data_IF_386870366446
#
_entry.id   IF_386870366446
#
_cell.length_a   1.000
_cell.length_b   1.000
_cell.length_c   1.000
_cell.angle_alpha   90.00
_cell.angle_beta   90.00
_cell.angle_gamma   90.00
#
_symmetry.space_group_name_H-M   'P 1'
#
loop_
_entity.id
_entity.type
_entity.pdbx_description
1 polymer ?
#
# COMPACT_ATOMS: atom_id res chain seq x y z
N UNK A 1 -7.97 38.54 -0.35
CA UNK A 1 -7.58 37.85 -1.73
C UNK A 1 -9.30 38.13 -1.89
N UNK A 2 -9.76 39.36 -2.87
CA UNK A 2 -11.68 39.24 -2.98
C UNK A 2 -11.92 38.71 -4.03
N UNK A 3 -13.06 37.36 -3.04
CA UNK A 3 -13.80 36.46 -4.22
C UNK A 3 -15.35 37.44 -4.43
N UNK A 4 -14.87 37.96 -5.95
CA UNK A 4 -16.44 38.00 -6.88
C UNK A 4 -16.90 37.04 -6.78
N UNK A 5 -18.32 37.63 -6.53
CA UNK A 5 -19.61 36.29 -6.95
C UNK A 5 -20.47 37.16 -7.55
N UNK A 6 -20.78 36.81 -8.89
CA UNK A 6 -21.25 36.75 -10.09
C UNK A 6 -22.78 37.23 -9.70
N UNK A 7 -23.40 38.16 -9.82
CA UNK A 7 -24.74 38.90 -10.00
C UNK A 7 -25.34 38.14 -11.05
N UNK A 8 -26.27 37.40 -11.41
CA UNK A 8 -27.59 37.29 -12.25
C UNK A 8 -28.77 37.90 -12.08
N UNK A 9 -29.10 39.08 -12.97
CA UNK A 9 -30.21 39.84 -13.18
C UNK A 9 -31.45 38.71 -13.56
N UNK A 10 -32.57 38.65 -12.93
CA UNK A 10 -33.86 38.02 -13.31
C UNK A 10 -35.02 39.63 -13.08
N UNK A 11 -35.69 39.29 -13.97
CA UNK A 11 -36.94 40.06 -14.59
C UNK A 11 -38.20 39.74 -14.95
N UNK A 12 -38.94 40.10 -13.80
CA UNK A 12 -40.18 40.11 -13.54
C UNK A 12 -41.44 39.05 -13.21
N UNK A 13 -41.94 39.36 -12.31
CA UNK A 13 -43.39 39.00 -11.95
C UNK A 13 -44.14 38.68 -10.86
N UNK A 14 -45.24 39.70 -10.64
CA UNK A 14 -46.27 39.41 -9.12
C UNK A 14 -46.09 39.78 -8.27
N UNK A 15 -46.91 41.32 -7.65
CA UNK A 15 -46.77 41.93 -6.49
C UNK A 15 -46.48 41.23 -5.03
N UNK A 16 -46.70 39.55 -4.84
CA UNK A 16 -46.26 38.85 -3.72
C UNK A 16 -45.09 38.15 -4.17
N UNK A 17 -44.47 38.35 -5.35
CA UNK A 17 -43.57 37.63 -5.58
C UNK A 17 -42.21 38.34 -5.30
N UNK A 18 -42.17 39.77 -6.12
CA UNK A 18 -41.48 41.19 -5.80
C UNK A 18 -40.96 41.15 -3.83
N UNK A 19 -41.99 41.08 -3.35
CA UNK A 19 -41.61 41.35 -2.13
C UNK A 19 -41.09 40.06 -1.11
N UNK A 20 -41.37 38.87 -1.72
CA UNK A 20 -40.75 37.39 -1.40
C UNK A 20 -39.03 37.42 -1.78
N UNK A 21 -39.18 37.77 -3.20
CA UNK A 21 -37.60 37.70 -3.84
C UNK A 21 -36.51 38.72 -2.91
N UNK A 22 -36.96 39.95 -2.78
CA UNK A 22 -36.32 40.89 -1.63
C UNK A 22 -35.88 40.10 -0.70
N UNK A 23 -36.81 39.77 0.10
CA UNK A 23 -36.87 39.21 1.54
C UNK A 23 -35.27 38.05 1.03
N UNK A 24 -35.54 37.08 0.46
CA UNK A 24 -34.72 36.26 0.28
C UNK A 24 -33.21 36.85 -0.31
N UNK A 25 -33.19 37.70 -1.13
CA UNK A 25 -32.13 38.34 -1.44
C UNK A 25 -31.51 39.10 -0.23
N UNK A 26 -32.23 39.59 0.53
CA UNK A 26 -31.48 39.92 2.40
C UNK A 26 -31.18 39.01 2.96
N UNK A 27 -32.19 37.90 2.86
CA UNK A 27 -31.23 37.27 3.78
C UNK A 27 -30.59 36.26 3.72
N UNK A 28 -30.06 36.20 2.49
CA UNK A 28 -28.90 35.36 1.66
C UNK A 28 -27.75 36.36 1.80
N UNK A 29 -28.07 37.54 1.41
CA UNK A 29 -27.05 38.74 1.86
C UNK A 29 -26.37 38.95 3.19
N UNK A 30 -27.61 38.47 4.27
CA UNK A 30 -26.78 38.61 5.34
C UNK A 30 -26.04 37.50 5.88
N UNK A 31 -26.58 36.26 5.94
CA UNK A 31 -26.33 34.98 6.19
C UNK A 31 -24.51 35.39 5.54
N UNK A 32 -24.43 35.58 4.17
CA UNK A 32 -22.95 35.73 3.94
C UNK A 32 -22.07 36.57 4.82
N UNK A 33 -22.47 37.65 4.79
CA UNK A 33 -21.82 38.80 5.70
C UNK A 33 -21.67 38.04 7.06
N UNK A 34 -22.69 37.53 7.54
CA UNK A 34 -22.33 36.79 9.13
C UNK A 34 -21.10 35.79 8.62
N UNK A 35 -21.49 35.26 8.17
CA UNK A 35 -20.45 34.05 8.15
C UNK A 35 -18.77 34.25 7.89
N UNK A 36 -19.07 35.76 6.91
CA UNK A 36 -18.10 36.16 6.42
C UNK A 36 -17.38 36.72 8.08
N UNK A 37 -17.93 37.26 8.48
CA UNK A 37 -17.42 38.16 10.28
C UNK A 37 -17.09 36.49 10.95
N UNK A 38 -18.02 35.36 11.23
CA UNK A 38 -17.40 34.45 11.61
C UNK A 38 -16.29 33.78 11.42
N UNK A 39 -15.60 33.71 9.70
CA UNK A 39 -14.64 33.59 9.75
C UNK A 39 -13.79 34.33 9.82
N UNK A 40 -13.91 35.19 9.61
CA UNK A 40 -12.85 36.79 9.99
C UNK A 40 -12.55 36.96 11.19
N UNK A 41 -13.12 36.53 12.31
CA UNK A 41 -13.12 36.37 13.89
C UNK A 41 -12.09 35.32 13.83
N UNK A 42 -12.56 34.06 13.48
CA UNK A 42 -11.26 32.85 13.48
C UNK A 42 -10.52 32.66 13.17
N UNK A 43 -10.56 33.84 11.76
CA UNK A 43 -8.84 34.03 11.49
C UNK A 43 -7.86 35.34 12.28
N UNK A 44 -8.76 35.85 12.85
CA UNK A 44 -8.14 36.79 13.42
C UNK A 44 -8.04 37.10 15.04
N UNK A 45 -8.67 35.95 15.51
CA UNK A 45 -8.47 35.36 17.47
C UNK A 45 -6.71 35.18 17.33
N UNK A 46 -6.35 35.56 16.62
CA UNK A 46 -4.84 35.45 16.78
C UNK A 46 -3.87 36.35 17.20
N UNK A 47 -4.95 37.63 17.60
CA UNK A 47 -4.26 38.83 18.73
C UNK A 47 -4.85 38.72 19.61
N UNK A 48 -5.46 37.82 20.64
CA UNK A 48 -6.33 37.73 21.73
C UNK A 48 -4.69 37.43 22.94
N UNK A 49 -4.59 37.83 24.14
CA UNK A 49 -3.61 38.00 24.57
C UNK A 49 -3.45 36.85 25.65
N UNK A 50 -3.70 35.69 25.28
CA UNK A 50 -2.84 34.64 26.76
C UNK A 50 -2.32 33.27 25.13
N UNK A 51 -1.22 32.91 25.18
CA UNK A 51 -0.75 31.40 24.84
C UNK A 51 -0.88 31.00 23.82
N UNK A 52 -0.10 31.41 22.46
CA UNK A 52 0.43 30.26 21.52
C UNK A 52 -1.04 29.55 21.59
N UNK A 53 -1.21 29.78 20.70
CA UNK A 53 -1.71 28.86 19.52
C UNK A 53 -1.38 28.98 17.69
N UNK A 54 -0.33 28.67 17.34
CA UNK A 54 -0.52 28.51 16.14
C UNK A 54 -1.76 27.44 15.76
N UNK A 55 -2.76 27.82 15.71
CA UNK A 55 -3.85 27.32 15.51
C UNK A 55 -3.92 26.73 13.93
N UNK A 56 -3.84 25.30 13.74
CA UNK A 56 -3.65 24.17 12.24
C UNK A 56 -5.47 24.60 11.49
N UNK A 57 -5.04 24.75 10.42
CA UNK A 57 -6.09 25.26 9.38
C UNK A 57 -7.19 24.45 9.72
N UNK A 58 -6.63 23.21 9.77
CA UNK A 58 -8.38 22.46 10.16
C UNK A 58 -8.62 22.19 11.31
N UNK A 59 -8.08 22.90 12.87
CA UNK A 59 -8.67 23.85 13.85
C UNK A 59 -9.94 24.46 13.40
N UNK A 60 -9.22 25.29 12.65
CA UNK A 60 -10.06 26.92 12.37
C UNK A 60 -11.21 26.27 11.20
N UNK A 61 -11.27 25.58 10.43
CA UNK A 61 -12.20 24.75 10.01
C UNK A 61 -13.50 23.65 10.40
N UNK A 62 -12.82 23.31 11.55
CA UNK A 62 -13.85 22.23 12.28
C UNK A 62 -14.31 23.54 13.26
N UNK A 63 -13.62 24.74 13.70
CA UNK A 63 -14.51 25.54 14.88
C UNK A 63 -15.49 26.07 13.46
N UNK A 64 -15.21 26.65 12.54
CA UNK A 64 -16.29 27.40 11.45
C UNK A 64 -17.27 26.72 11.69
N UNK A 65 -16.76 25.15 10.90
CA UNK A 65 -18.31 24.06 10.97
C UNK A 65 -19.23 24.56 12.30
N UNK A 66 -18.89 24.53 13.65
CA UNK A 66 -19.51 24.47 14.39
C UNK A 66 -20.24 25.96 14.88
N UNK A 67 -19.91 26.87 14.41
CA UNK A 67 -19.47 28.56 14.45
C UNK A 67 -20.70 28.55 13.11
N UNK A 68 -20.81 27.77 12.18
CA UNK A 68 -22.09 28.04 10.68
C UNK A 68 -23.08 27.55 11.37
N UNK A 69 -23.24 26.39 12.55
CA UNK A 69 -24.11 25.85 12.85
C UNK A 69 -24.91 26.77 14.05
N UNK A 70 -24.01 27.66 14.63
CA UNK A 70 -24.84 28.06 15.66
C UNK A 70 -25.20 29.35 15.02
N UNK A 71 -25.06 29.60 14.01
CA UNK A 71 -25.34 30.99 13.17
C UNK A 71 -26.45 30.60 12.49
N UNK A 72 -26.90 29.27 11.73
CA UNK A 72 -27.80 28.66 11.53
C UNK A 72 -28.92 28.82 12.42
N UNK A 73 -28.78 28.33 13.38
CA UNK A 73 -29.75 27.89 14.54
C UNK A 73 -30.16 29.36 15.09
N UNK A 74 -29.51 30.18 15.00
CA UNK A 74 -30.12 31.55 15.58
C UNK A 74 -30.76 32.16 15.08
N UNK A 75 -30.76 32.17 13.15
CA UNK A 75 -31.61 32.79 12.58
C UNK A 75 -32.53 31.89 12.09
N UNK A 76 -32.65 30.43 12.61
CA UNK A 76 -34.08 29.53 12.58
C UNK A 76 -34.75 30.19 13.81
N UNK A 77 -34.03 30.81 14.70
CA UNK A 77 -34.98 30.88 16.05
C UNK A 77 -35.27 31.93 16.35
N UNK A 78 -34.22 32.95 15.52
CA UNK A 78 -34.69 34.57 16.36
C UNK A 78 -35.36 35.36 15.32
N UNK A 79 -34.93 35.00 13.70
CA UNK A 79 -35.49 35.32 12.50
C UNK A 79 -36.27 35.49 11.46
N UNK A 80 -36.36 33.78 11.74
CA UNK A 80 -37.42 32.84 10.51
C UNK A 80 -38.84 33.34 11.22
N UNK A 81 -39.00 33.09 12.31
CA UNK A 81 -40.53 33.24 12.96
C UNK A 81 -41.14 34.36 12.37
N UNK A 82 -40.52 35.43 12.06
CA UNK A 82 -40.49 36.97 12.19
C UNK A 82 -40.76 36.88 10.34
N UNK A 83 -39.53 36.60 9.66
CA UNK A 83 -39.69 36.76 8.13
C UNK A 83 -40.51 35.73 7.30
N UNK A 84 -41.13 34.73 7.97
CA UNK A 84 -42.14 33.78 7.46
C UNK A 84 -43.48 34.71 6.79
N UNK A 85 -43.56 35.48 7.39
CA UNK A 85 -44.83 36.32 6.69
C UNK A 85 -44.66 36.92 5.50
N UNK A 86 -43.40 37.13 4.86
CA UNK A 86 -43.14 38.10 3.85
C UNK A 86 -42.25 36.78 2.54
N UNK A 87 -41.46 35.77 3.27
CA UNK A 87 -40.60 34.18 2.29
C UNK A 87 -41.85 33.57 2.80
N UNK A 88 -41.37 32.42 2.38
CA UNK A 88 -42.68 31.08 2.31
C UNK A 88 -41.20 30.37 3.62
N UNK A 89 -40.25 30.28 2.98
CA UNK A 89 -39.29 29.49 3.21
C UNK A 89 -37.73 30.29 3.73
N UNK A 90 -37.35 31.70 4.76
CA UNK A 90 -36.47 32.13 5.38
C UNK A 90 -35.36 30.98 5.73
N UNK A 91 -35.59 30.58 6.82
CA UNK A 91 -34.61 29.49 7.34
C UNK A 91 -34.01 28.65 6.24
N UNK A 92 -34.77 27.92 5.66
CA UNK A 92 -34.12 27.17 3.94
C UNK A 92 -33.14 28.07 3.36
N UNK A 93 -33.83 28.87 2.87
CA UNK A 93 -32.90 30.07 2.40
C UNK A 93 -31.49 30.76 2.97
N UNK A 94 -31.37 30.32 4.42
CA UNK A 94 -30.33 30.91 4.95
C UNK A 94 -29.08 30.44 5.43
N UNK A 95 -30.00 28.38 5.70
CA UNK A 95 -29.57 27.08 5.83
C UNK A 95 -28.28 27.13 4.44
N UNK A 96 -29.34 26.71 2.92
CA UNK A 96 -28.46 26.74 1.70
C UNK A 96 -27.29 27.86 1.26
N UNK A 97 -27.26 29.31 1.91
CA UNK A 97 -26.99 30.11 1.98
C UNK A 97 -25.21 29.83 2.89
N UNK A 98 -25.62 29.43 4.08
CA UNK A 98 -24.66 29.12 4.98
C UNK A 98 -23.67 27.61 4.44
N UNK A 99 -24.41 26.23 4.15
CA UNK A 99 -24.24 25.51 3.36
C UNK A 99 -23.00 25.50 2.42
N UNK A 100 -23.51 26.73 1.46
CA UNK A 100 -22.69 26.91 0.07
C UNK A 100 -21.78 27.40 0.59
N UNK A 101 -21.68 28.58 1.67
CA UNK A 101 -20.35 29.06 1.96
C UNK A 101 -19.29 28.38 2.81
N UNK A 102 -19.51 27.96 3.52
CA UNK A 102 -18.79 26.91 3.71
C UNK A 102 -18.22 25.55 3.16
N UNK A 103 -18.98 25.27 2.18
CA UNK A 103 -18.01 24.20 1.09
C UNK A 103 -17.51 24.83 0.00
N UNK A 104 -17.82 26.23 -0.04
CA UNK A 104 -16.48 27.07 -0.71
C UNK A 104 -14.97 27.42 0.15
N UNK A 105 -15.04 27.16 1.70
CA UNK A 105 -13.88 27.42 2.50
C UNK A 105 -13.03 25.95 2.17
N UNK A 106 -14.26 25.01 2.69
CA UNK A 106 -14.08 23.40 2.39
C UNK A 106 -13.32 23.15 1.47
N UNK A 107 -14.20 23.65 -0.21
CA UNK A 107 -13.07 22.87 -1.50
C UNK A 107 -12.00 23.86 -1.31
N UNK A 108 -11.57 24.83 -0.38
CA UNK A 108 -9.87 25.72 -0.78
C UNK A 108 -9.32 24.82 0.27
N UNK A 109 -9.39 24.62 1.06
CA UNK A 109 -8.65 23.35 2.35
C UNK A 109 -8.49 22.18 1.54
N UNK A 110 -9.39 21.43 1.28
CA UNK A 110 -9.88 19.84 0.40
C UNK A 110 -8.35 20.06 -0.81
N UNK A 111 -8.45 21.29 -1.72
CA UNK A 111 -7.33 21.56 -2.88
C UNK A 111 -5.93 21.70 -2.19
N UNK A 112 -5.62 21.46 -1.50
CA UNK A 112 -4.48 22.05 -0.65
C UNK A 112 -3.76 20.72 0.07
N UNK A 113 -4.44 19.92 -0.01
CA UNK A 113 -4.79 18.38 0.59
C UNK A 113 -3.88 17.39 -0.33
N UNK A 114 -2.65 16.44 0.38
CA UNK A 114 -2.26 15.45 -0.69
C UNK A 114 -2.31 14.18 0.30
N UNK A 115 -3.02 14.13 1.06
CA UNK A 115 -2.77 12.49 1.70
C UNK A 115 -3.77 12.84 2.74
N UNK A 116 -3.98 11.72 3.17
CA UNK A 116 -5.42 11.47 4.51
C UNK A 116 -4.62 11.51 5.41
N UNK A 117 -4.44 13.11 6.75
CA UNK A 117 -4.18 13.06 7.57
C UNK A 117 -5.28 13.37 8.84
N UNK A 118 -4.82 13.04 10.00
CA UNK A 118 -5.89 12.94 10.90
C UNK A 118 -6.87 13.98 11.75
N UNK A 119 -5.62 15.56 11.32
CA UNK A 119 -6.67 16.76 10.91
C UNK A 119 -7.48 17.08 9.83
N UNK A 120 -7.23 16.26 8.78
CA UNK A 120 -8.64 16.42 7.45
C UNK A 120 -9.78 15.23 7.91
N UNK A 121 -9.26 13.90 8.75
CA UNK A 121 -10.67 13.11 9.02
C UNK A 121 -11.22 13.76 10.22
N UNK A 122 -11.03 15.17 10.44
CA UNK A 122 -11.38 16.01 11.53
C UNK A 122 -12.39 16.91 10.92
N UNK A 123 -11.25 17.36 9.96
CA UNK A 123 -12.26 18.62 8.60
C UNK A 123 -13.40 17.89 8.47
N UNK A 124 -13.08 16.83 7.89
CA UNK A 124 -14.45 15.85 6.96
C UNK A 124 -15.49 15.45 8.24
N UNK A 125 -14.94 14.93 9.14
CA UNK A 125 -15.91 14.70 10.04
C UNK A 125 -17.23 15.83 10.39
N UNK A 126 -16.32 17.44 10.72
CA UNK A 126 -17.10 18.03 11.20
C UNK A 126 -17.89 18.85 10.46
N UNK A 127 -17.00 18.72 8.85
CA UNK A 127 -17.82 19.01 7.51
C UNK A 127 -19.33 18.57 7.52
N UNK A 128 -19.03 16.69 7.62
CA UNK A 128 -20.84 15.97 7.49
C UNK A 128 -21.30 16.14 8.35
N UNK A 129 -21.18 16.72 9.83
CA UNK A 129 -21.99 17.10 11.15
C UNK A 129 -22.69 18.21 10.76
N UNK A 130 -21.73 18.88 10.10
CA UNK A 130 -22.46 20.41 10.04
C UNK A 130 -23.50 20.63 8.70
N UNK A 131 -23.04 19.44 7.55
CA UNK A 131 -23.83 19.22 6.69
C UNK A 131 -25.42 18.74 7.12
N UNK A 132 -25.01 17.64 7.36
CA UNK A 132 -26.47 16.76 8.54
C UNK A 132 -27.50 17.62 9.31
N UNK A 133 -26.85 18.48 10.00
CA UNK A 133 -27.73 19.65 11.11
C UNK A 133 -28.35 20.61 9.97
N UNK A 134 -27.50 21.01 8.94
CA UNK A 134 -28.24 22.08 8.40
C UNK A 134 -29.46 21.24 7.25
N UNK A 135 -28.87 20.54 6.44
CA UNK A 135 -30.17 19.68 5.96
C UNK A 135 -31.70 19.23 6.83
N UNK A 136 -30.96 18.80 7.93
CA UNK A 136 -32.01 18.66 9.24
C UNK A 136 -33.41 19.86 9.12
N UNK A 137 -32.37 20.66 9.91
CA UNK A 137 -32.88 22.03 9.95
C UNK A 137 -33.92 22.99 8.52
N UNK A 138 -33.33 22.83 7.53
CA UNK A 138 -34.13 22.96 5.87
C UNK A 138 -35.15 21.62 5.82
N UNK A 139 -35.33 20.24 6.14
CA UNK A 139 -35.90 19.83 5.90
C UNK A 139 -37.38 19.84 6.82
N UNK A 140 -36.82 19.89 8.23
CA UNK A 140 -37.73 21.07 9.35
C UNK A 140 -38.29 21.85 8.66
N UNK A 141 -38.03 23.05 8.25
CA UNK A 141 -38.53 24.40 7.69
C UNK A 141 -39.45 24.10 6.72
N UNK A 142 -39.27 23.31 5.90
CA UNK A 142 -40.24 23.30 4.50
C UNK A 142 -41.20 21.91 4.74
N UNK A 143 -41.25 20.95 5.77
CA UNK A 143 -42.29 19.95 6.01
C UNK A 143 -43.68 20.15 6.10
N UNK A 144 -44.31 21.74 5.89
CA UNK A 144 -45.92 21.70 6.24
C UNK A 144 -45.86 22.54 4.51
N UNK A 145 -44.99 22.30 3.58
CA UNK A 145 -45.48 22.65 2.60
C UNK A 145 -46.13 21.81 1.24
N UNK A 146 -46.66 21.99 0.71
CA UNK A 146 -47.46 21.12 -0.73
C UNK A 146 -46.35 20.76 -1.67
N UNK A 147 -45.01 21.56 -1.98
CA UNK A 147 -44.00 20.76 -2.71
C UNK A 147 -42.96 20.38 -2.56
N UNK A 148 -42.87 20.59 -0.84
CA UNK A 148 -41.94 19.95 0.31
C UNK A 148 -41.04 20.34 -0.31
N UNK A 149 -40.49 22.02 -0.47
CA UNK A 149 -39.08 22.88 -0.43
C UNK A 149 -38.38 22.41 -2.22
N UNK A 150 -38.78 21.58 -3.02
CA UNK A 150 -38.35 20.89 -4.20
C UNK A 150 -37.43 22.17 -4.41
N UNK A 151 -37.66 23.42 -4.71
CA UNK A 151 -36.78 24.00 -5.31
C UNK A 151 -35.67 24.32 -4.51
N UNK A 152 -35.51 24.52 -3.03
CA UNK A 152 -34.76 24.88 -2.11
C UNK A 152 -33.72 23.80 -1.73
N UNK A 153 -34.16 22.51 -1.62
CA UNK A 153 -33.63 21.29 -1.44
C UNK A 153 -32.49 21.00 -2.77
N UNK A 154 -32.94 21.52 -3.86
CA UNK A 154 -31.90 20.90 -5.09
C UNK A 154 -31.06 21.93 -4.80
N UNK A 155 -30.60 23.21 -4.35
CA UNK A 155 -29.90 23.94 -4.08
C UNK A 155 -28.17 23.42 -3.43
N UNK A 156 -29.05 22.79 -2.18
CA UNK A 156 -28.14 22.11 -1.65
C UNK A 156 -26.97 20.84 -2.18
N UNK A 157 -25.67 21.18 -2.37
CA UNK A 157 -25.14 19.98 -3.24
C UNK A 157 -24.37 19.44 -2.20
N UNK A 158 -24.32 18.01 -1.84
CA UNK A 158 -23.60 17.45 -0.78
C UNK A 158 -22.02 17.52 -0.76
N UNK A 159 -21.31 17.91 0.52
CA UNK A 159 -19.76 17.61 0.30
C UNK A 159 -19.05 16.46 0.03
N UNK A 160 -19.90 15.28 0.20
CA UNK A 160 -19.47 14.11 -0.47
C UNK A 160 -18.28 13.74 0.25
N UNK A 161 -18.70 13.87 1.74
CA UNK A 161 -17.56 13.50 2.92
C UNK A 161 -17.02 11.95 2.69
N UNK A 162 -18.04 11.06 2.48
CA UNK A 162 -17.33 9.27 2.49
C UNK A 162 -16.95 8.95 1.55
N UNK A 163 -17.35 9.90 0.37
CA UNK A 163 -16.49 9.89 -1.34
C UNK A 163 -15.11 10.50 -1.39
N UNK A 164 -14.61 11.22 -0.62
CA UNK A 164 -13.62 11.98 -0.42
C UNK A 164 -12.93 11.34 0.45
N UNK A 165 -13.15 11.05 1.82
CA UNK A 165 -12.55 9.70 2.51
C UNK A 165 -12.04 8.50 1.60
N UNK A 166 -13.04 8.01 1.03
CA UNK A 166 -12.63 7.12 0.15
C UNK A 166 -11.27 7.13 -0.51
N UNK A 167 -11.47 8.56 -1.72
CA UNK A 167 -10.23 8.74 -2.61
C UNK A 167 -9.38 9.25 -1.84
N UNK A 168 -9.06 9.71 -0.69
CA UNK A 168 -7.67 9.98 0.05
C UNK A 168 -7.00 8.81 0.58
N UNK A 169 -7.50 8.01 0.89
CA UNK A 169 -7.40 6.91 1.76
C UNK A 169 -7.23 5.71 0.86
N UNK A 170 -7.69 5.85 -0.83
CA UNK A 170 -7.40 5.08 -1.77
C UNK A 170 -5.34 6.09 -2.32
N UNK A 171 -5.62 7.15 -2.12
CA UNK A 171 -4.14 7.75 -2.35
C UNK A 171 -3.06 7.67 -1.46
N UNK A 172 -3.83 7.47 -0.07
CA UNK A 172 -3.07 6.58 0.37
C UNK A 172 -2.04 5.59 0.64
N UNK A 173 -3.15 4.23 0.07
CA UNK A 173 -2.78 3.09 -0.21
C UNK A 173 -1.64 3.07 -1.54
N UNK A 174 -2.09 3.81 -2.47
CA UNK A 174 -1.03 4.14 -3.76
C UNK A 174 0.06 4.50 -3.49
N UNK A 175 0.14 5.77 -2.39
CA UNK A 175 1.47 6.16 -1.90
C UNK A 175 2.48 4.95 -1.26
N UNK A 176 1.54 4.31 -0.52
CA UNK A 176 2.53 3.32 0.53
C UNK A 176 3.04 2.54 0.01
N UNK A 177 2.30 1.95 -1.26
CA UNK A 177 2.33 1.04 -1.93
C UNK A 177 4.08 0.77 -2.91
N UNK A 178 3.92 2.43 -3.50
CA UNK A 178 4.64 2.72 -4.40
C UNK A 178 6.38 2.95 -3.38
N UNK A 179 6.25 3.75 -1.85
CA UNK A 179 7.18 3.69 -1.03
C UNK A 179 7.79 1.92 -1.07
N UNK A 180 7.18 1.42 -0.86
CA UNK A 180 7.45 -0.15 -0.44
C UNK A 180 7.78 -0.96 -2.09
N UNK A 181 7.84 -0.65 -3.53
CA UNK A 181 8.25 -0.85 -4.28
C UNK A 181 9.70 -0.35 -4.08
N UNK A 182 9.53 1.17 -4.46
CA UNK A 182 11.58 1.72 -4.49
C UNK A 182 12.08 1.01 -3.60
N UNK A 183 11.71 0.92 -2.16
CA UNK A 183 12.31 -0.10 -1.29
C UNK A 183 12.97 -1.37 -1.88
N UNK A 184 12.23 -1.95 -2.41
CA UNK A 184 12.01 -3.41 -2.92
C UNK A 184 13.03 -3.21 -3.87
N UNK A 185 12.89 -2.61 -4.85
CA UNK A 185 13.61 -2.16 -5.73
C UNK A 185 15.31 -1.73 -5.11
N UNK A 186 15.62 -0.91 -4.36
CA UNK A 186 16.47 -0.52 -3.55
C UNK A 186 17.00 -1.97 -3.09
N UNK A 187 16.84 -2.82 -2.32
CA UNK A 187 17.07 -3.96 -1.53
C UNK A 187 17.32 -5.55 -2.36
N UNK A 188 16.94 -5.33 -3.72
CA UNK A 188 17.42 -6.13 -4.92
C UNK A 188 18.77 -6.31 -4.94
N UNK A 189 19.00 -4.67 -5.19
CA UNK A 189 20.50 -4.18 -5.94
C UNK A 189 21.64 -4.51 -4.63
N UNK A 190 21.19 -3.93 -3.38
CA UNK A 190 21.71 -4.54 -2.11
C UNK A 190 21.88 -5.57 -1.55
N UNK A 191 21.16 -6.64 -1.96
CA UNK A 191 21.09 -8.21 -0.81
C UNK A 191 22.25 -8.67 -1.62
N UNK A 192 23.06 -9.07 -0.31
CA UNK A 192 24.31 -10.14 -0.23
C UNK A 192 24.07 -11.79 0.26
N UNK A 193 23.07 -11.78 0.55
CA UNK A 193 22.78 -13.08 1.13
C UNK A 193 23.09 -13.75 2.22
N UNK A 194 23.88 -12.75 2.96
CA UNK A 194 24.52 -13.31 4.12
C UNK A 194 23.82 -13.16 5.55
N UNK A 195 24.07 -14.30 6.30
CA UNK A 195 22.63 -13.74 7.11
C UNK A 195 23.36 -13.21 8.32
N UNK A 196 22.71 -12.68 9.30
CA UNK A 196 23.12 -11.60 10.19
C UNK A 196 23.57 -12.32 11.35
N UNK A 197 23.02 -13.08 11.76
CA UNK A 197 23.84 -14.21 12.82
C UNK A 197 23.30 -15.47 12.90
N UNK A 198 23.72 -16.80 13.77
CA UNK A 198 23.17 -18.05 13.35
C UNK A 198 21.70 -18.21 14.01
N UNK A 199 21.06 -16.97 14.76
CA UNK A 199 19.41 -17.06 15.34
C UNK A 199 18.84 -16.50 14.04
N UNK A 200 19.37 -15.99 13.57
CA UNK A 200 18.27 -14.81 11.97
C UNK A 200 19.47 -15.72 10.79
N UNK A 201 18.77 -16.78 10.41
CA UNK A 201 19.79 -17.53 9.12
C UNK A 201 18.94 -17.34 7.48
N UNK A 202 18.27 -15.89 7.67
CA UNK A 202 17.46 -15.56 6.91
C UNK A 202 18.32 -13.79 6.03
N UNK A 203 17.45 -13.59 5.25
CA UNK A 203 17.95 -12.06 4.19
C UNK A 203 17.45 -11.17 5.30
N UNK A 204 18.36 -9.86 5.37
CA UNK A 204 18.03 -8.77 6.62
C UNK A 204 16.76 -8.25 5.38
N UNK A 205 16.30 -8.16 4.14
CA UNK A 205 15.33 -7.88 3.42
C UNK A 205 14.46 -7.75 3.58
N UNK A 206 14.17 -9.29 3.66
CA UNK A 206 12.96 -9.93 4.03
C UNK A 206 12.65 -9.42 5.21
N UNK A 207 13.27 -9.77 6.83
CA UNK A 207 12.58 -8.70 7.76
C UNK A 207 12.52 -7.28 7.58
N UNK A 208 13.19 -6.44 7.26
CA UNK A 208 12.55 -5.09 6.91
C UNK A 208 11.46 -5.01 5.79
N UNK A 209 11.00 -5.76 4.81
CA UNK A 209 9.92 -5.91 4.04
C UNK A 209 8.61 -6.40 5.36
N UNK A 210 8.88 -7.25 5.91
CA UNK A 210 7.69 -7.71 7.13
C UNK A 210 7.70 -6.68 8.08
N UNK A 211 8.19 -5.49 8.32
CA UNK A 211 8.60 -4.83 8.95
C UNK A 211 7.74 -3.51 8.96
N UNK A 212 8.19 -3.37 7.20
CA UNK A 212 7.52 -2.15 6.65
C UNK A 212 6.13 -2.57 6.29
N UNK A 213 5.80 -3.79 6.22
CA UNK A 213 4.29 -4.12 5.54
C UNK A 213 3.01 -4.52 6.96
N UNK A 214 3.72 -4.65 7.96
CA UNK A 214 3.58 -4.82 9.11
C UNK A 214 3.00 -3.29 9.65
N UNK A 215 4.22 -2.15 9.48
CA UNK A 215 4.04 -0.96 9.70
C UNK A 215 2.51 -0.10 8.82
N UNK A 216 3.22 -0.55 7.78
CA UNK A 216 1.64 -0.18 6.38
C UNK A 216 0.23 -0.45 6.93
N UNK A 217 0.35 -1.97 7.51
CA UNK A 217 -1.26 -2.30 7.91
C UNK A 217 -1.25 -1.56 9.00
N UNK A 218 -0.89 -1.73 10.61
CA UNK A 218 -0.86 -0.71 11.36
C UNK A 218 -1.19 0.57 11.20
N UNK A 219 -0.83 1.38 10.92
CA UNK A 219 -0.75 2.56 10.31
C UNK A 219 -2.27 2.60 9.17
N UNK A 220 -2.34 1.84 8.59
CA UNK A 220 -3.96 2.17 7.80
C UNK A 220 -4.74 2.10 8.70
N UNK A 221 -4.81 0.76 9.92
CA UNK A 221 -6.31 0.71 10.65
C UNK A 221 -6.20 1.78 12.26
N UNK A 222 -4.61 2.73 12.26
CA UNK A 222 -4.77 3.66 12.77
C UNK A 222 -5.29 5.08 12.28
N UNK A 223 -5.49 5.25 10.97
CA UNK A 223 -6.65 6.38 10.28
C UNK A 223 -8.31 6.27 10.92
N UNK A 224 -8.28 7.31 11.43
CA UNK A 224 -9.62 6.89 12.48
C UNK A 224 -11.01 7.29 11.09
N UNK A 225 -11.28 6.36 10.43
CA UNK A 225 -11.88 6.47 9.39
C UNK A 225 -13.37 5.42 9.56
N UNK A 226 -14.53 5.19 9.45
CA UNK A 226 -15.59 4.24 9.50
C UNK A 226 -15.48 3.32 8.03
N UNK A 227 -15.38 3.99 7.19
CA UNK A 227 -15.70 3.44 5.62
C UNK A 227 -14.19 3.09 5.43
N UNK A 228 -13.74 2.11 5.16
CA UNK A 228 -13.05 1.28 4.37
C UNK A 228 -13.23 0.79 3.63
N UNK A 229 -14.49 0.30 3.13
CA UNK A 229 -14.91 -0.39 1.58
C UNK A 229 -13.82 -1.61 1.41
N UNK A 230 -13.83 -1.78 0.15
CA UNK A 230 -13.19 -2.63 -0.28
C UNK A 230 -11.42 -2.46 -0.37
N UNK A 231 -11.10 -1.51 0.38
CA UNK A 231 -9.53 -0.55 0.65
C UNK A 231 -8.77 -1.60 1.41
N UNK A 232 -9.27 -2.43 2.10
CA UNK A 232 -8.34 -3.80 3.11
C UNK A 232 -7.75 -4.51 1.91
N UNK A 233 -9.11 -4.96 1.04
CA UNK A 233 -8.47 -5.62 0.01
C UNK A 233 -7.31 -5.34 -1.43
N UNK A 234 -7.64 -4.07 -1.67
CA UNK A 234 -6.54 -3.23 -2.28
C UNK A 234 -4.99 -3.50 -1.51
N UNK A 235 -5.10 -2.58 -0.37
CA UNK A 235 -4.00 -3.04 0.23
C UNK A 235 -3.59 -4.39 0.40
N UNK A 236 -4.22 -5.14 0.75
CA UNK A 236 -3.65 -6.65 1.14
C UNK A 236 -2.60 -7.09 -0.73
N UNK A 237 -3.96 -7.13 -1.49
CA UNK A 237 -3.46 -7.46 -3.44
C UNK A 237 -2.49 -6.76 -3.96
N UNK A 238 -1.52 -5.42 -2.71
CA UNK A 238 -0.86 -4.66 -3.15
C UNK A 238 0.58 -5.12 -2.63
N UNK A 239 0.31 -5.07 -1.23
CA UNK A 239 1.08 -5.73 -0.45
C UNK A 239 1.88 -7.37 -1.55
N UNK A 240 0.61 -8.33 -1.77
CA UNK A 240 0.62 -9.47 -2.21
C UNK A 240 1.80 -9.30 -3.54
N UNK A 241 1.24 -8.55 -4.57
CA UNK A 241 2.41 -8.20 -5.56
C UNK A 241 3.87 -8.00 -5.26
N UNK A 242 3.90 -6.92 -3.97
CA UNK A 242 5.38 -7.00 -3.49
C UNK A 242 6.08 -7.95 -3.15
N UNK A 243 5.19 -8.69 -2.40
CA UNK A 243 5.70 -9.91 -1.92
C UNK A 243 6.63 -10.74 -3.04
N UNK A 244 4.98 -11.19 -4.13
CA UNK A 244 5.75 -12.17 -5.12
C UNK A 244 6.94 -11.60 -6.16
N UNK A 245 7.04 -10.75 -5.97
CA UNK A 245 8.02 -10.04 -7.00
C UNK A 245 9.41 -10.20 -5.89
N UNK A 246 9.49 -10.28 -4.59
CA UNK A 246 10.47 -10.56 -3.93
C UNK A 246 10.68 -11.98 -3.82
N UNK A 247 9.78 -12.51 -3.75
CA UNK A 247 9.86 -14.28 -3.77
C UNK A 247 10.19 -14.65 -5.42
N UNK A 248 9.86 -13.46 -6.11
CA UNK A 248 10.67 -13.81 -8.05
C UNK A 248 12.07 -13.83 -7.35
N UNK A 249 12.19 -12.85 -6.90
CA UNK A 249 14.02 -12.15 -6.97
C UNK A 249 14.77 -13.74 -6.01
N UNK A 250 13.72 -13.88 -5.06
CA UNK A 250 14.23 -15.34 -4.56
C UNK A 250 14.60 -16.33 -4.99
N UNK A 251 13.76 -16.67 -5.83
CA UNK A 251 13.77 -17.99 -7.14
C UNK A 251 14.67 -17.33 -7.89
N UNK A 252 14.92 -16.53 -8.47
CA UNK A 252 16.24 -16.14 -9.52
C UNK A 252 17.36 -16.47 -8.98
N UNK A 253 17.63 -17.69 -8.73
CA UNK A 253 19.53 -18.28 -8.39
C UNK A 253 20.20 -19.01 -9.24
N UNK A 254 19.55 -19.12 -10.85
CA UNK A 254 20.04 -19.24 -11.81
C UNK A 254 19.67 -21.09 -12.03
N UNK A 255 19.65 -21.89 -12.95
CA UNK A 255 19.50 -23.51 -13.21
C UNK A 255 20.31 -24.37 -13.04
N UNK A 256 19.36 -25.65 -12.88
CA UNK A 256 20.05 -26.94 -12.06
C UNK A 256 20.75 -27.36 -13.46
N UNK A 257 20.56 -26.84 -14.69
CA UNK A 257 21.49 -27.14 -16.14
C UNK A 257 23.02 -27.12 -15.73
N UNK A 258 23.06 -25.70 -14.93
CA UNK A 258 24.27 -25.21 -14.66
C UNK A 258 25.17 -25.42 -13.81
N UNK A 259 25.05 -26.70 -13.38
CA UNK A 259 25.63 -27.92 -12.13
C UNK A 259 25.42 -29.20 -12.85
N UNK A 260 24.77 -29.43 -13.82
CA UNK A 260 24.83 -30.71 -14.64
C UNK A 260 26.07 -31.11 -14.97
N UNK A 261 27.24 -32.30 -14.70
CA UNK A 261 28.20 -32.51 -15.31
C UNK A 261 28.57 -32.92 -16.91
N UNK A 262 29.11 -32.46 -17.84
CA UNK A 262 29.25 -32.83 -19.12
C UNK A 262 29.32 -34.68 -18.80
N UNK A 263 28.14 -35.05 -19.95
CA UNK A 263 28.06 -36.59 -20.06
C UNK A 263 29.83 -37.16 -20.36
N UNK A 264 30.83 -38.35 -20.25
CA UNK A 264 31.53 -38.51 -20.84
C UNK A 264 31.77 -38.92 -22.02
N UNK A 265 32.16 -38.75 -23.12
CA UNK A 265 32.08 -39.03 -24.37
C UNK A 265 32.49 -40.31 -24.21
N UNK A 266 31.17 -41.30 -24.89
CA UNK A 266 30.97 -41.94 -25.39
C UNK A 266 32.42 -43.09 -25.78
N UNK A 267 33.23 -43.56 -24.91
CA UNK A 267 34.29 -44.84 -24.90
C UNK A 267 33.60 -46.15 -25.42
N UNK A 268 33.01 -46.65 -26.39
CA UNK A 268 32.98 -47.69 -27.11
C UNK A 268 33.92 -48.14 -27.58
N UNK A 269 35.10 -48.95 -26.40
CA UNK A 269 36.15 -49.57 -26.77
C UNK A 269 34.78 -51.03 -26.90
N UNK A 270 34.39 -51.27 -28.33
CA UNK A 270 34.55 -53.13 -27.98
C UNK A 270 35.66 -53.84 -27.54
N UNK A 271 35.32 -54.69 -26.81
CA UNK A 271 36.88 -55.54 -26.57
C UNK A 271 37.26 -56.10 -27.95
N UNK A 272 36.51 -56.61 -29.47
CA UNK A 272 36.65 -56.80 -30.68
C UNK A 272 37.02 -55.79 -31.36
N UNK A 273 37.25 -54.47 -30.99
CA UNK A 273 38.16 -54.11 -31.94
C UNK A 273 39.11 -53.82 -32.60
N UNK A 274 39.57 -54.64 -33.72
CA UNK A 274 40.43 -54.61 -34.32
C UNK A 274 41.15 -53.58 -35.02
N UNK A 275 40.82 -52.09 -34.58
CA UNK A 275 41.08 -50.72 -34.64
C UNK A 275 41.99 -50.87 -33.89
N UNK A 276 42.37 -51.48 -32.95
CA UNK A 276 43.07 -50.92 -31.47
C UNK A 276 44.78 -51.78 -31.81
N UNK A 277 44.13 -52.84 -32.64
CA UNK A 277 45.33 -53.07 -33.06
C UNK A 277 46.42 -52.46 -34.47
N UNK A 278 45.57 -52.03 -35.37
CA UNK A 278 45.71 -51.27 -36.06
C UNK A 278 46.76 -50.14 -35.63
N UNK A 279 46.25 -49.21 -35.08
CA UNK A 279 46.62 -48.28 -34.72
C UNK A 279 48.52 -48.57 -33.44
N UNK A 280 48.24 -50.01 -32.86
CA UNK A 280 49.62 -50.16 -32.16
C UNK A 280 50.30 -50.67 -33.30
N UNK A 281 50.75 -51.13 -34.85
CA UNK A 281 50.66 -51.88 -35.57
C UNK A 281 51.62 -50.39 -36.53
N UNK A 282 50.80 -49.27 -36.40
CA UNK A 282 51.36 -47.95 -37.07
C UNK A 282 51.87 -46.97 -36.31
N UNK A 283 52.08 -47.21 -34.98
CA UNK A 283 52.82 -46.79 -34.20
C UNK A 283 54.61 -47.14 -33.86
N UNK A 284 55.47 -46.83 -34.97
CA UNK A 284 56.71 -46.98 -34.71
C UNK A 284 57.33 -46.97 -33.16
N UNK A 285 58.51 -47.82 -32.71
CA UNK A 285 58.74 -47.37 -31.32
C UNK A 285 59.79 -46.42 -31.60
N UNK A 286 59.51 -45.25 -31.52
CA UNK A 286 60.05 -43.79 -31.03
C UNK A 286 60.58 -44.05 -29.29
N UNK A 287 61.54 -44.57 -29.27
CA UNK A 287 62.58 -44.72 -27.85
C UNK A 287 63.18 -43.38 -27.28
N UNK A 288 62.36 -42.79 -27.13
CA UNK A 288 63.47 -41.63 -26.40
C UNK A 288 63.27 -40.74 -25.09
N UNK A 289 64.03 -41.06 -24.15
CA UNK A 289 64.19 -40.98 -22.81
C UNK A 289 64.37 -39.25 -22.08
N UNK A 290 63.82 -38.19 -22.13
CA UNK A 290 64.47 -37.33 -21.16
C UNK A 290 64.69 -36.00 -22.21
N UNK A 291 63.60 -35.23 -21.86
CA UNK A 291 64.16 -33.34 -21.31
C UNK A 291 62.34 -32.40 -21.20
N UNK A 292 62.44 -32.24 -20.62
CA UNK A 292 61.65 -31.18 -19.95
C UNK A 292 62.25 -29.19 -20.64
N UNK A 293 61.62 -28.08 -21.19
CA UNK A 293 60.88 -27.69 -20.74
C UNK A 293 59.84 -27.11 -21.67
N UNK A 294 58.67 -26.31 -20.45
CA UNK A 294 58.34 -25.34 -20.94
C UNK A 294 57.33 -24.76 -22.15
N UNK A 295 56.19 -24.32 -22.23
CA UNK A 295 55.39 -23.06 -22.88
C UNK A 295 54.18 -23.60 -23.11
N UNK A 296 53.12 -23.25 -22.78
CA UNK A 296 51.46 -23.26 -23.38
C UNK A 296 50.38 -22.98 -22.28
N UNK A 297 50.10 -21.62 -21.61
CA UNK A 297 49.29 -21.48 -20.98
C UNK A 297 48.02 -20.94 -21.34
N UNK A 298 47.00 -21.67 -21.12
CA UNK A 298 45.64 -21.69 -21.03
C UNK A 298 45.00 -21.89 -19.42
N UNK A 299 43.87 -21.27 -19.14
CA UNK A 299 43.60 -21.04 -18.02
C UNK A 299 42.35 -21.40 -17.55
N UNK A 300 42.68 -22.88 -17.49
CA UNK A 300 41.97 -23.97 -16.80
C UNK A 300 42.23 -23.70 -15.44
N UNK A 301 41.21 -23.52 -14.36
CA UNK A 301 41.12 -23.34 -12.68
C UNK A 301 41.64 -24.80 -11.74
N UNK A 302 42.78 -25.10 -12.08
CA UNK A 302 43.57 -26.09 -11.13
C UNK A 302 44.03 -24.94 -10.06
N UNK A 303 43.29 -24.99 -8.93
CA UNK A 303 44.08 -23.96 -7.88
C UNK A 303 44.29 -25.05 -6.91
N UNK A 304 45.32 -25.41 -7.16
CA UNK A 304 46.44 -25.74 -6.11
C UNK A 304 46.57 -25.49 -4.74
N UNK A 305 45.29 -26.47 -3.97
CA UNK A 305 44.83 -26.48 -2.63
C UNK A 305 46.73 -27.50 -2.00
N UNK A 306 47.28 -26.23 -1.11
CA UNK A 306 48.54 -25.91 -0.28
C UNK A 306 47.68 -25.59 0.88
N UNK A 307 47.78 -26.32 2.01
CA UNK A 307 46.84 -25.70 3.26
C UNK A 307 46.09 -25.67 3.65
N UNK A 308 45.29 -26.39 4.76
CA UNK A 308 44.41 -26.95 5.19
C UNK A 308 43.07 -25.69 5.65
N UNK A 309 42.14 -25.76 4.67
CA UNK A 309 40.91 -25.76 5.32
C UNK A 309 39.89 -25.76 4.07
N UNK A 310 39.80 -27.47 3.70
CA UNK A 310 38.73 -27.38 2.44
C UNK A 310 37.14 -27.09 3.31
N UNK A 311 36.58 -25.64 3.10
CA UNK A 311 35.42 -25.89 3.32
C UNK A 311 34.38 -27.46 3.05
N UNK A 312 34.25 -27.55 4.35
CA UNK A 312 33.47 -28.88 3.98
C UNK A 312 32.27 -28.60 2.42
N UNK A 313 31.98 -29.49 1.51
CA UNK A 313 30.76 -29.33 0.49
C UNK A 313 29.49 -28.21 0.83
N UNK A 314 28.99 -28.84 2.22
CA UNK A 314 28.01 -27.76 2.48
C UNK A 314 27.85 -26.75 3.07
N UNK A 315 29.16 -25.85 3.28
CA UNK A 315 30.05 -24.58 3.71
C UNK A 315 30.20 -24.07 2.50
N UNK A 316 30.30 -24.29 0.80
CA UNK A 316 30.52 -23.00 0.17
C UNK A 316 29.58 -21.88 -0.04
N UNK A 317 30.50 -20.97 -0.29
CA UNK A 317 30.01 -19.61 -0.50
C UNK A 317 28.24 -19.64 -0.78
N UNK A 318 28.18 -19.90 -2.56
CA UNK A 318 27.07 -20.50 -3.17
C UNK A 318 26.32 -21.67 -2.62
N UNK A 319 26.58 -22.44 -2.13
CA UNK A 319 25.68 -22.86 -1.47
C UNK A 319 24.81 -22.49 0.03
N UNK A 320 26.06 -22.09 0.81
CA UNK A 320 24.84 -21.16 2.08
C UNK A 320 24.04 -19.97 1.36
N UNK A 321 24.28 -19.29 0.39
CA UNK A 321 23.68 -18.25 -0.63
C UNK A 321 21.85 -18.77 -0.69
N UNK A 322 21.98 -20.35 -1.16
CA UNK A 322 21.03 -20.78 -1.58
C UNK A 322 20.32 -21.62 0.04
N UNK A 323 21.29 -21.83 0.84
CA UNK A 323 20.13 -22.45 1.74
C UNK A 323 19.77 -20.95 2.66
N UNK A 324 19.97 -19.77 2.56
CA UNK A 324 19.78 -18.01 2.96
C UNK A 324 18.70 -17.95 2.43
N UNK A 325 18.56 -17.93 1.09
CA UNK A 325 17.51 -18.05 0.29
C UNK A 325 16.10 -18.47 0.53
N UNK A 326 16.12 -20.26 0.99
CA UNK A 326 15.27 -21.16 0.99
C UNK A 326 15.00 -20.56 3.01
N UNK A 327 15.56 -20.19 3.96
CA UNK A 327 14.87 -19.75 4.99
C UNK A 327 14.06 -18.58 4.94
N UNK A 328 14.92 -17.62 4.05
CA UNK A 328 13.78 -16.22 3.35
C UNK A 328 12.57 -16.79 3.40
N UNK A 329 12.43 -17.75 2.36
CA UNK A 329 11.14 -17.90 1.67
C UNK A 329 10.08 -18.80 3.20
N UNK A 330 11.11 -19.22 4.00
CA UNK A 330 10.22 -19.97 5.07
C UNK A 330 9.78 -18.65 6.05
N UNK A 331 10.99 -18.13 6.41
CA UNK A 331 10.53 -16.93 6.59
C UNK A 331 9.28 -16.22 6.37
N UNK A 332 9.39 -15.86 5.15
CA UNK A 332 8.02 -15.08 4.29
C UNK A 332 6.87 -16.18 4.93
N UNK A 333 6.74 -16.61 4.49
CA UNK A 333 5.50 -17.62 4.38
C UNK A 333 5.25 -17.88 5.86
N UNK A 334 5.71 -17.59 7.24
CA UNK A 334 5.70 -17.69 8.80
C UNK A 334 5.08 -15.86 8.84
N UNK A 335 5.54 -15.29 8.39
CA UNK A 335 5.22 -13.54 8.24
C UNK A 335 4.14 -13.47 8.07
N UNK A 336 3.76 -13.79 6.31
CA UNK A 336 2.67 -13.76 5.85
C UNK A 336 1.38 -13.90 6.21
N UNK A 337 1.58 -14.92 7.27
CA UNK A 337 0.44 -15.56 8.05
C UNK A 337 -0.03 -14.52 8.96
N UNK A 338 0.88 -14.21 10.09
CA UNK A 338 0.85 -13.51 11.00
C UNK A 338 -0.04 -11.64 10.16
N UNK A 339 0.50 -11.54 8.87
CA UNK A 339 -0.17 -10.08 8.36
C UNK A 339 -1.54 -10.65 7.99
N UNK A 340 -1.72 -11.53 7.57
CA UNK A 340 -3.19 -11.98 6.76
C UNK A 340 -4.12 -12.13 8.19
N UNK A 341 -3.62 -12.79 9.47
CA UNK A 341 -4.17 -12.68 10.47
C UNK A 341 -4.75 -11.11 11.45
N UNK A 342 -3.80 -10.44 11.19
CA UNK A 342 -3.78 -8.99 11.76
C UNK A 342 -4.97 -8.28 10.72
N UNK A 343 -4.37 -8.62 9.39
CA UNK A 343 -5.75 -7.95 8.35
C UNK A 343 -7.16 -8.44 8.73
N UNK A 344 -7.72 -9.80 8.90
CA UNK A 344 -8.81 -10.34 9.13
C UNK A 344 -9.22 -9.52 10.21
N UNK A 345 -8.31 -9.45 11.89
CA UNK A 345 -8.37 -9.50 13.18
C UNK A 345 -9.24 -7.79 13.11
N UNK A 346 -8.39 -6.65 11.86
CA UNK A 346 -8.72 -5.35 11.88
C UNK A 346 -9.86 -5.17 10.95
N UNK A 347 -10.12 -6.01 10.20
CA UNK A 347 -10.98 -6.08 9.28
C UNK A 347 -12.61 -6.07 9.66
N UNK A 348 -12.74 -7.28 10.54
CA UNK A 348 -14.29 -8.12 11.17
C UNK A 348 -13.93 -7.25 12.84
N UNK A 349 -13.15 -6.29 13.87
CA UNK A 349 -13.21 -5.89 14.71
C UNK A 349 -13.85 -4.84 15.25
N UNK A 350 -14.29 -4.23 14.02
CA UNK A 350 -14.87 -2.44 14.60
C UNK A 350 -16.66 -2.30 13.91
N UNK A 351 -17.38 -3.90 13.29
CA UNK A 351 -18.77 -3.31 12.49
C UNK A 351 -19.69 -4.44 13.37
N UNK A 352 -19.14 -5.38 13.84
CA UNK A 352 -19.96 -6.96 14.21
C UNK A 352 -20.93 -6.45 15.06
N UNK A 353 -22.28 -6.14 14.70
CA UNK A 353 -23.40 -6.29 15.74
C UNK A 353 -23.87 -8.15 16.23
N UNK A 354 -24.46 -7.71 17.30
CA UNK A 354 -24.14 -9.31 17.91
C UNK A 354 -25.70 -10.06 17.13
N UNK A 355 -25.51 -10.33 16.18
CA UNK A 355 -27.27 -10.82 15.84
C UNK A 355 -27.13 -11.49 14.47
N UNK A 356 -25.76 -12.42 14.37
CA UNK A 356 -26.03 -13.44 12.89
C UNK A 356 -25.59 -14.28 13.21
N UNK A 357 -25.64 -15.50 13.77
CA UNK A 357 -25.01 -17.39 13.54
C UNK A 357 -23.81 -17.40 13.71
N UNK A 358 -24.06 -18.04 15.38
CA UNK A 358 -23.43 -19.63 15.58
C UNK A 358 -22.88 -20.68 14.23
N UNK A 359 -22.76 -20.46 13.25
CA UNK A 359 -22.85 -21.44 12.33
C UNK A 359 -21.29 -21.29 11.31
N UNK A 360 -20.38 -19.83 11.52
CA UNK A 360 -19.33 -20.10 10.53
C UNK A 360 -17.93 -20.43 12.33
N UNK A 361 -18.28 -21.58 12.46
CA UNK A 361 -17.42 -22.22 12.95
C UNK A 361 -16.03 -22.83 12.33
N UNK A 362 -16.36 -22.95 11.58
CA UNK A 362 -14.84 -22.96 10.51
C UNK A 362 -13.96 -21.97 10.33
N UNK A 363 -12.75 -22.12 10.74
CA UNK A 363 -11.92 -20.70 10.73
C UNK A 363 -12.25 -20.04 9.42
N UNK A 364 -12.69 -18.76 9.01
CA UNK A 364 -12.46 -18.43 8.07
C UNK A 364 -10.99 -18.35 7.58
N UNK A 365 -10.86 -19.56 6.51
CA UNK A 365 -9.80 -19.05 5.70
C UNK A 365 -9.09 -17.56 5.11
N UNK A 366 -8.36 -17.25 6.35
CA UNK A 366 -7.53 -16.20 5.80
C UNK A 366 -6.74 -15.96 4.66
N UNK A 367 -7.70 -15.20 3.50
CA UNK A 367 -7.58 -15.51 2.18
C UNK A 367 -6.29 -14.09 1.63
N UNK A 368 -5.44 -13.71 2.60
CA UNK A 368 -5.14 -12.54 2.39
C UNK A 368 -3.45 -13.30 1.63
N UNK A 369 -2.84 -12.71 0.31
CA UNK A 369 -1.64 -13.68 0.46
C UNK A 369 -1.34 -14.77 -0.22
N UNK A 370 -2.79 -15.30 -0.80
CA UNK A 370 -2.39 -16.43 -1.19
C UNK A 370 -1.55 -16.65 -2.59
N UNK A 371 -1.54 -15.75 -3.79
CA UNK A 371 -0.45 -16.00 -4.40
C UNK A 371 1.00 -15.94 -4.09
N UNK A 372 1.41 -14.99 -3.23
CA UNK A 372 2.62 -14.88 -2.58
C UNK A 372 3.01 -16.25 -1.99
N UNK A 373 2.00 -16.96 -1.31
CA UNK A 373 2.36 -18.16 -0.51
C UNK A 373 2.32 -19.29 -1.68
N UNK A 374 1.69 -19.30 -2.42
CA UNK A 374 1.66 -20.76 -3.76
C UNK A 374 3.01 -20.29 -4.43
N UNK A 375 3.31 -18.90 -4.38
CA UNK A 375 4.84 -18.77 -5.33
C UNK A 375 5.91 -19.12 -4.34
N UNK A 376 5.87 -19.11 -2.98
CA UNK A 376 6.82 -19.04 -2.22
C UNK A 376 7.27 -20.73 -1.67
N UNK A 377 5.63 -21.07 -2.40
CA UNK A 377 5.94 -22.65 -2.38
C UNK A 377 6.27 -23.62 -3.04
N UNK A 378 6.08 -22.45 -4.45
CA UNK A 378 7.01 -22.86 -5.49
C UNK A 378 8.75 -22.81 -5.74
N UNK A 379 8.65 -21.78 -5.10
CA UNK A 379 10.37 -20.99 -5.34
C UNK A 379 10.87 -21.94 -4.01
N UNK A 380 10.30 -22.65 -3.32
CA UNK A 380 11.19 -23.38 -2.09
C UNK A 380 11.56 -24.37 -2.94
N UNK A 381 10.94 -25.36 -3.58
CA UNK A 381 10.82 -26.51 -3.98
C UNK A 381 12.19 -26.43 -5.16
N UNK A 382 11.91 -25.20 -5.91
CA UNK A 382 13.25 -24.81 -7.25
C UNK A 382 14.19 -24.38 -6.39
N UNK A 383 14.28 -23.87 -5.29
CA UNK A 383 15.86 -23.27 -4.98
C UNK A 383 16.64 -24.52 -3.82
N UNK A 384 15.38 -25.14 -3.68
CA UNK A 384 15.81 -27.10 -2.96
C UNK A 384 16.58 -27.68 -4.08
N UNK A 385 15.83 -27.62 -4.64
CA UNK A 385 15.96 -28.58 -6.36
C UNK A 385 17.69 -28.26 -6.60
N UNK A 386 17.89 -27.07 -6.75
CA UNK A 386 18.72 -26.03 -7.01
C UNK A 386 20.18 -25.81 -6.50
N UNK A 387 19.95 -25.92 -5.19
CA UNK A 387 20.72 -26.55 -3.72
C UNK A 387 21.66 -27.92 -3.72
N UNK A 388 20.48 -29.00 -3.95
CA UNK A 388 20.84 -30.44 -4.37
C UNK A 388 21.57 -30.56 -5.05
N UNK A 389 21.37 -30.25 -6.33
CA UNK A 389 22.49 -30.19 -7.08
C UNK A 389 23.84 -29.64 -7.47
N UNK A 390 23.37 -28.16 -7.05
CA UNK A 390 25.08 -27.68 -6.81
C UNK A 390 25.73 -28.28 -5.86
N UNK A 391 24.95 -28.83 -4.97
CA UNK A 391 25.97 -29.71 -3.39
C UNK A 391 26.55 -30.83 -4.32
N UNK A 392 25.59 -31.76 -5.10
CA UNK A 392 26.00 -33.10 -5.18
C UNK A 392 26.94 -32.47 -6.12
N UNK A 393 26.64 -31.93 -7.74
CA UNK A 393 27.80 -32.44 -8.80
C UNK A 393 29.40 -31.18 -8.66
N UNK A 394 28.93 -30.14 -8.04
CA UNK A 394 29.53 -28.94 -7.86
C UNK A 394 30.28 -28.98 -6.85
N UNK A 395 29.90 -29.30 -5.46
CA UNK A 395 30.47 -28.83 -4.30
C UNK A 395 30.95 -30.49 -4.15
N UNK A 396 30.07 -31.37 -4.04
CA UNK A 396 30.81 -32.66 -4.03
C UNK A 396 31.49 -33.28 -4.96
N UNK A 397 31.96 -32.40 -6.43
CA UNK A 397 32.46 -33.17 -7.16
C UNK A 397 33.41 -34.14 -6.98
N UNK A 398 34.54 -33.64 -6.26
CA UNK A 398 35.80 -35.03 -5.59
C UNK A 398 35.21 -35.59 -5.47
N UNK A 399 34.58 -35.73 -4.44
CA UNK A 399 34.30 -37.43 -3.72
C UNK A 399 33.29 -38.35 -4.69
N UNK A 400 32.44 -37.57 -5.50
CA UNK A 400 31.46 -38.22 -5.82
C UNK A 400 31.66 -38.71 -7.69
N UNK A 401 32.72 -37.43 -8.06
CA UNK A 401 32.95 -38.01 -9.39
C UNK A 401 34.03 -37.70 -10.10
N UNK A 402 35.04 -36.77 -9.32
CA UNK A 402 36.52 -36.92 -9.54
C UNK A 402 37.48 -38.13 -9.70
N UNK A 403 37.04 -39.07 -8.63
CA UNK A 403 37.36 -40.77 -8.29
C UNK A 403 36.68 -41.76 -9.35
N UNK A 404 35.82 -41.27 -10.10
CA UNK A 404 34.97 -42.97 -10.93
C UNK A 404 35.91 -42.87 -11.70
N UNK A 405 37.11 -42.02 -12.35
CA UNK A 405 37.78 -43.09 -13.81
C UNK A 405 38.92 -42.62 -13.33
N UNK A 406 39.60 -42.64 -12.46
CA UNK A 406 41.07 -42.64 -11.91
C UNK A 406 42.00 -44.11 -11.75
N UNK A 407 41.32 -45.00 -12.09
CA UNK A 407 41.99 -46.54 -12.04
C UNK A 407 41.99 -47.39 -13.26
N UNK A 408 41.52 -46.51 -14.39
CA UNK A 408 41.37 -46.99 -15.79
C UNK A 408 42.78 -46.43 -16.59
N UNK A 409 43.91 -47.18 -16.05
CA UNK A 409 45.25 -47.11 -16.50
C UNK A 409 45.66 -48.68 -17.12
#
# INVERSE_FOLDING_TARGET
MGIALADSEHDGGGIGGFAGDRVDYYVRCSMRSAFTKVLENELGQGNSMIINRDDEPGEILARLAKDTEQLALSERDSFSPVLKRWHPFPGAAAVVTLHSCYGVVLKQYLAKATCLTNELVHVLHAAGRLEKALVQMMVEDVADSDDGGKSVVREVLPYDVEALVLRFLRTWIEEKLRIAREWLLRAKDTESWIPKSKGEPYARSAVELMKLAKATVDDFFGIPVTARGGLVQDLADGLDAIFQEYISFLASCGTKQSYLPSLPPLTRCNQDSKINRLWRRAASPCRATGTSPRGGVYPGQNASFSGGNNPRPSTSRGTQCLYIRLNTLHYLLSHSHALDKSLSFFSHGRCSSPTSSAASRHLAQSTHFEHSRAAAQSAIVRVAELAAYRLIFLDSHHSFYGGLYVGAE
#
